data_IF_536277700190
#
_entry.id   IF_536277700190
#
_cell.length_a   1.000
_cell.length_b   1.000
_cell.length_c   1.000
_cell.angle_alpha   90.00
_cell.angle_beta   90.00
_cell.angle_gamma   90.00
#
_symmetry.space_group_name_H-M   'P 1'
#
loop_
_entity.id
_entity.type
_entity.pdbx_description
1 polymer ?
#
# COMPACT_ATOMS: atom_id res chain seq x y z
N UNK A 1 -32.82 -55.02 -17.03
CA UNK A 1 -33.80 -53.52 -17.15
C UNK A 1 -33.66 -52.85 -15.80
N UNK A 2 -33.14 -51.82 -15.31
CA UNK A 2 -33.75 -51.17 -14.32
C UNK A 2 -33.60 -49.86 -14.53
N UNK A 3 -34.87 -48.78 -14.35
CA UNK A 3 -34.82 -47.26 -14.63
C UNK A 3 -34.88 -46.46 -13.53
N UNK A 4 -34.38 -45.20 -13.53
CA UNK A 4 -33.61 -44.28 -12.25
C UNK A 4 -34.17 -43.17 -12.77
N UNK A 5 -35.73 -43.11 -12.54
CA UNK A 5 -36.13 -41.15 -13.20
C UNK A 5 -36.12 -40.42 -11.50
N UNK A 6 -34.93 -39.37 -12.33
CA UNK A 6 -34.90 -38.60 -11.10
C UNK A 6 -35.79 -36.94 -11.30
N UNK A 7 -36.71 -37.40 -10.42
CA UNK A 7 -37.55 -35.68 -10.56
C UNK A 7 -36.82 -34.38 -10.17
N UNK A 8 -36.95 -33.78 -11.36
CA UNK A 8 -36.50 -31.99 -11.09
C UNK A 8 -37.77 -31.26 -10.54
N UNK A 9 -37.37 -30.68 -8.85
CA UNK A 9 -38.17 -30.19 -8.45
C UNK A 9 -37.89 -28.49 -8.82
N UNK A 10 -38.37 -28.05 -9.35
CA UNK A 10 -38.58 -26.62 -10.20
C UNK A 10 -38.95 -25.56 -9.03
N UNK A 11 -37.85 -24.96 -7.74
CA UNK A 11 -38.34 -23.89 -7.12
C UNK A 11 -37.94 -22.82 -7.81
N UNK A 12 -39.20 -22.19 -7.79
CA UNK A 12 -39.60 -20.66 -8.20
C UNK A 12 -39.26 -19.77 -7.22
N UNK A 13 -38.24 -19.28 -7.71
CA UNK A 13 -37.88 -17.68 -6.36
C UNK A 13 -38.73 -16.66 -7.02
N UNK A 14 -39.51 -15.86 -6.01
CA UNK A 14 -40.06 -14.67 -6.48
C UNK A 14 -39.14 -13.25 -6.16
N UNK A 15 -38.84 -12.41 -7.18
CA UNK A 15 -38.13 -11.46 -7.08
C UNK A 15 -38.92 -10.12 -6.29
N UNK A 16 -38.57 -10.14 -5.45
CA UNK A 16 -39.45 -8.30 -4.51
C UNK A 16 -38.12 -7.78 -5.13
N UNK A 17 -38.98 -6.60 -6.08
CA UNK A 17 -38.64 -5.78 -6.43
C UNK A 17 -38.48 -4.45 -5.53
N UNK A 18 -37.56 -3.67 -4.49
CA UNK A 18 -38.18 -2.33 -3.80
C UNK A 18 -37.16 -1.42 -4.77
N UNK A 19 -38.11 -0.58 -5.03
CA UNK A 19 -38.00 0.69 -5.71
C UNK A 19 -37.25 1.82 -4.72
N UNK A 20 -36.07 2.92 -5.31
CA UNK A 20 -35.70 3.43 -4.43
C UNK A 20 -36.45 4.48 -4.64
N UNK A 21 -35.99 5.60 -3.56
CA UNK A 21 -36.30 6.99 -3.35
C UNK A 21 -35.42 7.61 -3.34
N UNK A 22 -34.95 8.81 -4.13
CA UNK A 22 -33.75 9.54 -3.82
C UNK A 22 -34.17 11.35 -3.77
N UNK A 23 -33.70 11.51 -2.55
CA UNK A 23 -33.70 13.00 -2.00
C UNK A 23 -32.24 13.29 -1.76
N UNK A 24 -32.59 14.69 -2.19
CA UNK A 24 -30.44 15.43 -2.21
C UNK A 24 -30.84 16.93 -1.36
N UNK A 25 -29.87 17.09 -0.25
CA UNK A 25 -29.96 18.63 -0.23
C UNK A 25 -27.92 18.71 0.19
N UNK A 26 -27.72 19.85 -0.92
CA UNK A 26 -26.26 20.47 -0.31
C UNK A 26 -26.13 21.06 0.27
N UNK A 27 -24.40 20.92 1.51
CA UNK A 27 -24.75 22.27 2.81
C UNK A 27 -22.97 22.75 2.19
N UNK A 28 -22.80 23.42 1.64
CA UNK A 28 -21.87 23.79 1.64
C UNK A 28 -21.34 25.25 2.09
N UNK A 29 -20.67 24.76 3.11
CA UNK A 29 -19.85 26.19 3.74
C UNK A 29 -18.36 26.62 3.82
N UNK A 30 -18.00 27.29 2.98
CA UNK A 30 -16.48 27.80 3.31
C UNK A 30 -16.46 29.07 3.70
N UNK A 31 -16.11 28.82 5.10
CA UNK A 31 -15.41 29.73 6.33
C UNK A 31 -13.83 30.37 5.39
N UNK A 32 -14.13 31.09 4.69
CA UNK A 32 -12.91 31.64 4.27
C UNK A 32 -12.02 32.85 5.26
N UNK A 33 -11.36 32.34 6.31
CA UNK A 33 -10.25 32.95 7.29
C UNK A 33 -9.10 33.85 7.00
N UNK A 34 -8.82 35.01 6.05
CA UNK A 34 -8.00 35.94 5.64
C UNK A 34 -7.66 36.45 6.91
N UNK A 35 -6.15 35.72 6.89
CA UNK A 35 -5.30 37.35 7.92
C UNK A 35 -3.98 36.82 7.85
N UNK A 36 -3.74 38.29 7.27
CA UNK A 36 -2.36 38.65 6.77
C UNK A 36 -1.54 39.12 7.59
N UNK A 37 -0.14 39.36 7.51
CA UNK A 37 1.02 40.01 8.10
C UNK A 37 0.81 41.04 9.82
N UNK A 38 1.85 40.97 10.63
CA UNK A 38 2.59 41.79 11.38
C UNK A 38 3.47 41.43 11.40
N UNK A 39 4.86 42.30 11.60
CA UNK A 39 5.99 42.53 11.68
C UNK A 39 6.93 41.12 12.19
N UNK A 40 7.79 41.10 12.20
CA UNK A 40 8.97 41.46 11.60
C UNK A 40 10.06 42.20 12.16
N UNK A 41 11.23 41.92 12.82
CA UNK A 41 12.31 42.66 13.15
C UNK A 41 13.98 41.79 12.83
N UNK A 42 14.60 42.78 12.23
CA UNK A 42 15.93 42.63 11.95
C UNK A 42 17.36 43.10 12.61
N UNK A 43 17.73 42.75 13.29
CA UNK A 43 19.03 43.01 13.32
C UNK A 43 20.41 41.59 13.76
N UNK A 44 21.80 41.98 13.54
CA UNK A 44 22.34 42.17 12.00
C UNK A 44 23.89 41.20 12.37
N UNK A 45 24.94 41.54 11.40
CA UNK A 45 25.80 40.45 11.71
C UNK A 45 27.23 40.90 11.79
N UNK A 46 27.83 40.79 12.78
CA UNK A 46 29.46 41.11 13.04
C UNK A 46 30.36 39.67 13.28
N UNK A 47 30.96 39.34 12.46
CA UNK A 47 32.46 39.71 11.90
C UNK A 47 33.48 39.23 13.07
N UNK A 48 34.16 38.30 12.21
CA UNK A 48 36.15 37.59 12.58
C UNK A 48 35.95 36.87 14.39
N UNK A 49 36.99 36.69 15.02
CA UNK A 49 38.62 36.60 14.04
C UNK A 49 39.34 35.33 14.48
N UNK A 50 40.02 34.37 13.71
CA UNK A 50 41.21 33.44 14.26
C UNK A 50 41.21 32.48 15.28
N UNK A 51 41.78 31.63 15.83
CA UNK A 51 42.76 30.56 15.06
C UNK A 51 43.10 29.33 15.06
N UNK A 52 43.87 28.28 14.90
CA UNK A 52 45.37 28.24 13.79
C UNK A 52 45.25 26.79 13.45
N UNK A 53 45.86 26.55 12.41
CA UNK A 53 47.27 26.46 12.03
C UNK A 53 48.49 25.48 12.84
N UNK A 54 48.29 24.70 11.91
CA UNK A 54 49.47 23.41 11.75
C UNK A 54 49.11 22.31 10.80
N UNK A 55 49.79 22.05 9.60
CA UNK A 55 50.69 22.09 9.34
C UNK A 55 51.62 20.76 10.14
N UNK A 56 52.44 19.85 9.85
CA UNK A 56 53.07 19.51 8.36
C UNK A 56 53.28 18.16 7.63
N UNK A 57 53.08 17.66 6.48
CA UNK A 57 53.76 16.85 5.68
C UNK A 57 54.45 15.13 6.24
N UNK A 58 54.82 14.30 5.01
CA UNK A 58 54.51 14.20 3.92
C UNK A 58 55.27 13.06 3.60
N UNK A 59 54.20 12.31 2.77
CA UNK A 59 54.62 11.21 1.39
C UNK A 59 53.44 10.66 0.44
N UNK A 60 53.47 10.61 -0.44
CA UNK A 60 55.03 10.85 -1.51
C UNK A 60 55.07 9.88 -2.55
N UNK A 61 54.03 9.42 -3.61
CA UNK A 61 54.61 8.74 -4.50
C UNK A 61 53.76 9.35 -5.70
N UNK A 62 54.75 9.38 -7.07
CA UNK A 62 54.48 9.45 -8.01
C UNK A 62 54.91 8.91 -9.47
N UNK A 63 54.02 9.43 -10.74
CA UNK A 63 54.05 8.85 -11.75
C UNK A 63 53.15 7.76 -11.99
N UNK A 64 52.76 8.11 -13.27
CA UNK A 64 52.70 8.13 -14.37
C UNK A 64 51.93 8.92 -15.46
N UNK A 65 51.88 10.38 -16.41
CA UNK A 65 51.17 10.48 -17.43
C UNK A 65 50.72 9.43 -18.44
N UNK A 66 49.13 9.95 -18.86
CA UNK A 66 48.89 10.02 -20.66
C UNK A 66 47.68 10.74 -20.72
N UNK A 67 47.67 12.16 -21.35
CA UNK A 67 47.43 12.85 -22.12
C UNK A 67 45.88 11.96 -22.46
N UNK A 68 44.39 12.98 -22.43
CA UNK A 68 43.60 13.44 -23.32
C UNK A 68 42.21 12.74 -23.66
N UNK A 69 41.54 12.58 -22.80
CA UNK A 69 40.10 12.76 -23.69
C UNK A 69 39.14 13.96 -23.18
N UNK A 70 38.26 14.24 -23.34
CA UNK A 70 37.30 16.01 -23.63
C UNK A 70 35.91 15.02 -23.66
N UNK A 71 34.95 15.47 -22.34
CA UNK A 71 34.04 15.37 -22.26
C UNK A 71 33.80 15.75 -20.40
N UNK A 72 32.93 16.99 -20.92
CA UNK A 72 32.14 17.81 -19.57
C UNK A 72 30.61 17.52 -19.59
N UNK A 73 30.68 16.51 -18.29
CA UNK A 73 28.96 16.51 -17.59
C UNK A 73 29.02 16.80 -15.91
N UNK A 74 28.06 17.28 -16.02
CA UNK A 74 27.48 18.42 -14.87
C UNK A 74 27.12 17.07 -14.10
N UNK A 75 27.41 17.29 -12.61
CA UNK A 75 27.15 16.29 -11.53
C UNK A 75 25.76 15.79 -11.53
N UNK A 76 25.61 14.76 -12.04
CA UNK A 76 24.23 14.48 -12.20
C UNK A 76 23.80 14.21 -10.44
N UNK A 77 22.75 14.67 -9.50
CA UNK A 77 22.60 14.17 -8.50
C UNK A 77 22.20 12.95 -8.66
N UNK A 78 22.84 11.92 -7.68
CA UNK A 78 22.68 10.78 -7.99
C UNK A 78 21.39 9.74 -7.84
N UNK A 79 20.22 10.35 -8.53
CA UNK A 79 18.96 9.53 -8.24
C UNK A 79 18.99 7.81 -8.02
N UNK A 80 19.12 7.25 -6.92
CA UNK A 80 19.30 5.98 -7.03
C UNK A 80 18.39 5.26 -7.85
N UNK A 81 19.27 4.69 -8.51
CA UNK A 81 18.61 3.37 -9.83
C UNK A 81 17.91 2.91 -9.05
N UNK A 82 16.35 2.38 -9.18
CA UNK A 82 15.08 1.75 -9.06
C UNK A 82 15.71 0.26 -9.40
N UNK A 83 15.69 -0.26 -8.45
CA UNK A 83 15.86 -1.93 -8.79
C UNK A 83 15.40 -2.68 -9.89
N UNK A 84 16.18 -3.70 -10.40
CA UNK A 84 15.24 -5.00 -11.27
C UNK A 84 13.74 -4.50 -11.03
N UNK A 85 12.78 -4.36 -11.87
CA UNK A 85 11.66 -4.69 -12.06
C UNK A 85 11.45 -6.26 -12.06
N UNK A 86 10.72 -6.82 -11.27
CA UNK A 86 10.24 -8.32 -11.16
C UNK A 86 8.25 -8.10 -11.38
N UNK A 87 8.33 -8.88 -12.34
CA UNK A 87 6.97 -8.67 -12.81
C UNK A 87 6.13 -10.37 -12.34
N UNK A 88 5.21 -10.17 -11.66
CA UNK A 88 4.71 -11.55 -11.27
C UNK A 88 2.60 -11.23 -11.59
N UNK A 89 2.43 -12.51 -12.31
CA UNK A 89 1.03 -12.16 -12.57
C UNK A 89 -0.33 -12.85 -11.22
N UNK A 90 -1.30 -11.95 -11.82
CA UNK A 90 -2.33 -12.18 -10.49
C UNK A 90 -3.41 -12.86 -10.46
N UNK A 91 -4.05 -13.30 -9.64
CA UNK A 91 -4.99 -14.44 -9.28
C UNK A 91 -6.47 -14.11 -9.81
N UNK A 92 -6.81 -12.89 -10.79
CA UNK A 92 -7.66 -12.86 -11.67
C UNK A 92 -7.22 -13.24 -13.13
N UNK A 93 -5.94 -13.97 -13.46
CA UNK A 93 -5.55 -14.39 -14.34
C UNK A 93 -5.28 -13.56 -15.68
N UNK A 94 -5.80 -11.87 -15.58
CA UNK A 94 -5.64 -11.06 -16.33
C UNK A 94 -4.73 -10.68 -16.20
N UNK A 95 -4.09 -9.88 -14.96
CA UNK A 95 -3.19 -8.47 -14.39
C UNK A 95 -1.57 -9.33 -14.19
N UNK A 96 -1.17 -7.90 -14.13
CA UNK A 96 0.27 -8.35 -13.48
C UNK A 96 0.50 -7.06 -12.72
N UNK A 97 1.44 -7.73 -11.18
CA UNK A 97 1.97 -6.47 -10.59
C UNK A 97 3.66 -6.58 -10.67
N UNK A 98 3.62 -4.82 -11.65
CA UNK A 98 5.11 -4.30 -11.71
C UNK A 98 6.19 -4.42 -10.28
N UNK A 99 6.97 -5.03 -10.04
CA UNK A 99 7.50 -4.91 -7.96
C UNK A 99 8.70 -3.95 -8.66
N UNK A 100 8.94 -3.13 -7.85
CA UNK A 100 10.16 -2.02 -8.11
C UNK A 100 10.65 -2.22 -6.49
N UNK A 101 12.11 -2.28 -5.79
CA UNK A 101 12.43 -1.86 -4.80
C UNK A 101 12.91 -0.42 -5.26
N UNK A 102 12.27 0.35 -4.21
CA UNK A 102 12.83 1.83 -3.67
C UNK A 102 13.28 1.58 -2.33
N UNK A 103 13.97 1.02 -1.84
CA UNK A 103 14.64 1.12 -0.23
C UNK A 103 14.68 -0.56 0.28
N UNK A 104 15.58 -0.34 1.42
CA UNK A 104 15.43 -1.40 2.41
C UNK A 104 13.67 -1.87 2.99
N UNK A 105 13.55 -2.69 2.86
CA UNK A 105 11.95 -2.49 3.54
C UNK A 105 10.81 -1.77 2.72
N UNK A 106 11.60 -0.86 1.54
CA UNK A 106 10.61 -0.64 0.75
C UNK A 106 10.78 -0.88 -0.73
N UNK A 107 9.23 -1.22 -0.83
CA UNK A 107 8.97 -1.46 -1.79
C UNK A 107 7.21 -1.15 -2.92
N UNK A 108 7.28 -0.58 -4.24
CA UNK A 108 6.54 -0.56 -4.99
C UNK A 108 6.06 -1.20 -6.02
N UNK A 109 4.69 -1.79 -6.10
CA UNK A 109 3.97 -2.74 -6.95
C UNK A 109 2.85 -1.75 -7.78
N UNK A 110 2.99 -2.01 -8.80
CA UNK A 110 2.04 -1.49 -10.06
C UNK A 110 1.00 -2.92 -10.30
N UNK A 111 -0.44 -2.59 -9.91
CA UNK A 111 -1.26 -3.17 -10.58
C UNK A 111 -1.49 -3.24 -11.90
N UNK A 112 -0.92 -3.95 -13.23
CA UNK A 112 -1.11 -3.46 -14.58
C UNK A 112 -2.19 -4.35 -15.60
N UNK A 113 -2.80 -3.77 -16.08
CA UNK A 113 -4.41 -4.98 -16.83
C UNK A 113 -3.83 -4.20 -18.16
N UNK A 114 -4.09 -4.60 -19.09
CA UNK A 114 -3.97 -4.57 -20.87
C UNK A 114 -3.08 -3.25 -20.84
N UNK A 115 -2.45 -3.05 -20.89
CA UNK A 115 -1.33 -1.79 -20.43
C UNK A 115 -1.54 -0.27 -19.96
N UNK A 116 -2.51 -0.62 -19.26
CA UNK A 116 -3.18 0.55 -17.79
C UNK A 116 -2.61 0.01 -16.58
N UNK A 117 -2.12 0.84 -15.95
CA UNK A 117 -2.26 0.97 -14.66
C UNK A 117 -3.69 1.23 -13.66
N UNK A 118 -3.80 0.06 -13.09
CA UNK A 118 -5.22 0.27 -12.44
C UNK A 118 -4.73 0.47 -11.07
N UNK A 119 -3.75 0.54 -10.48
CA UNK A 119 -3.35 0.57 -8.79
C UNK A 119 -2.15 0.84 -8.27
N UNK A 120 -1.92 1.42 -7.49
CA UNK A 120 -0.17 1.28 -7.12
C UNK A 120 -0.08 0.77 -5.01
N UNK A 121 0.43 0.06 -4.97
CA UNK A 121 0.67 -0.17 -3.40
C UNK A 121 1.83 0.03 -3.03
N UNK A 122 2.54 0.31 -2.20
CA UNK A 122 3.79 0.85 -1.41
C UNK A 122 3.84 0.37 0.04
N UNK A 123 4.90 0.05 0.16
CA UNK A 123 5.60 -0.80 1.66
C UNK A 123 5.80 0.43 2.14
N UNK A 124 5.71 0.80 3.53
CA UNK A 124 6.28 1.93 4.68
C UNK A 124 5.87 1.95 5.73
N UNK A 125 6.96 1.21 5.85
CA UNK A 125 7.16 0.36 7.79
C UNK A 125 6.02 -0.54 8.20
N UNK A 126 5.34 -1.12 7.04
CA UNK A 126 4.74 -1.85 7.28
C UNK A 126 4.33 -2.86 5.67
N UNK A 127 3.60 -3.70 5.75
CA UNK A 127 3.19 -4.10 4.31
C UNK A 127 1.65 -3.76 3.38
N UNK A 128 1.53 -3.31 2.63
CA UNK A 128 0.54 -2.72 1.81
C UNK A 128 -0.10 -4.16 1.46
N UNK A 129 -1.92 -3.73 1.47
CA UNK A 129 -2.97 -3.96 1.08
C UNK A 129 -3.95 -3.40 -0.43
N UNK A 130 -4.67 -4.25 -0.89
CA UNK A 130 -5.38 -3.61 -1.65
C UNK A 130 -6.73 -4.86 -2.27
N UNK A 131 -7.97 -3.81 -1.72
CA UNK A 131 -9.00 -4.84 -2.47
C UNK A 131 -9.36 -4.12 -4.08
N UNK A 132 -8.94 -5.02 -5.10
CA UNK A 132 -9.28 -4.37 -6.40
C UNK A 132 -10.48 -5.34 -7.05
N UNK A 133 -11.78 -5.37 -6.25
CA UNK A 133 -12.94 -6.03 -6.63
C UNK A 133 -12.76 -6.94 -6.63
N UNK A 134 -13.03 -7.70 -5.03
CA UNK A 134 -12.47 -9.41 -4.86
C UNK A 134 -11.63 -9.81 -5.07
N UNK A 135 -10.64 -9.17 -5.96
CA UNK A 135 -9.32 -9.51 -5.93
C UNK A 135 -8.63 -8.78 -4.75
N UNK A 136 -7.36 -9.56 -3.78
CA UNK A 136 -6.95 -9.77 -2.47
C UNK A 136 -5.92 -9.23 -3.26
N UNK A 137 -5.24 -8.21 -2.98
CA UNK A 137 -3.45 -8.31 -3.07
C UNK A 137 -2.51 -8.35 -1.52
N UNK A 138 -1.91 -8.78 -1.39
CA UNK A 138 -1.11 -7.89 -0.45
C UNK A 138 0.71 -8.06 -0.87
N UNK A 139 1.22 -6.60 -0.38
CA UNK A 139 2.74 -6.43 -1.13
C UNK A 139 3.22 -6.49 0.45
N UNK A 140 4.13 -7.38 0.45
CA UNK A 140 5.05 -7.46 2.17
C UNK A 140 6.49 -7.13 2.15
N UNK A 141 6.70 -6.12 2.95
CA UNK A 141 8.16 -5.98 3.41
C UNK A 141 9.64 -6.25 2.89
N UNK A 142 9.39 -7.48 2.47
CA UNK A 142 10.73 -8.55 1.93
C UNK A 142 10.32 -8.11 0.34
N UNK A 143 9.35 -7.69 -0.24
CA UNK A 143 8.78 -7.65 -1.69
C UNK A 143 7.95 -8.46 -2.46
N UNK A 144 7.82 -9.71 -1.78
CA UNK A 144 6.27 -10.56 -2.12
C UNK A 144 5.30 -9.89 -2.67
N UNK A 145 4.41 -10.06 -3.69
CA UNK A 145 3.33 -10.12 -3.80
C UNK A 145 2.59 -11.49 -3.53
N UNK A 146 1.38 -11.50 -3.13
CA UNK A 146 0.55 -12.33 -2.45
C UNK A 146 -1.08 -11.80 -3.44
N UNK A 147 -1.46 -12.62 -3.95
CA UNK A 147 -3.06 -12.30 -4.60
C UNK A 147 -3.88 -13.89 -4.67
N UNK A 148 -5.39 -13.31 -4.50
CA UNK A 148 -6.40 -14.15 -4.71
C UNK A 148 -7.45 -13.60 -4.89
N UNK A 149 -8.60 -14.77 -5.01
CA UNK A 149 -9.88 -14.48 -5.57
C UNK A 149 -10.80 -14.85 -4.40
N UNK A 150 -11.87 -13.65 -3.70
CA UNK A 150 -12.89 -14.01 -2.80
C UNK A 150 -12.43 -14.56 -0.96
N UNK A 151 -13.69 -14.50 -0.36
CA UNK A 151 -13.18 -14.66 0.46
C UNK A 151 -13.89 -13.59 1.88
N UNK A 152 -14.05 -12.40 0.91
CA UNK A 152 -14.19 -11.06 1.42
C UNK A 152 -15.79 -11.11 2.89
N UNK A 153 -15.19 -10.90 4.01
CA UNK A 153 -16.45 -10.31 4.50
C UNK A 153 -16.47 -8.95 4.70
N UNK A 154 -17.94 -8.55 5.03
CA UNK A 154 -18.51 -7.13 4.59
C UNK A 154 -18.76 -6.75 5.81
N UNK A 155 -17.76 -5.53 5.97
CA UNK A 155 -19.16 -4.62 7.29
C UNK A 155 -17.99 -5.01 8.98
N UNK A 156 -18.59 -4.10 9.92
CA UNK A 156 -18.05 -4.97 10.93
C UNK A 156 -18.31 -6.16 11.49
N UNK A 157 -18.47 -6.70 12.57
CA UNK A 157 -17.77 -8.05 13.15
C UNK A 157 -17.11 -8.73 13.52
N UNK A 158 -17.18 -10.10 13.90
CA UNK A 158 -16.20 -11.06 13.84
C UNK A 158 -16.50 -12.85 13.08
N UNK A 159 -15.04 -12.57 12.23
CA UNK A 159 -15.06 -13.19 11.04
C UNK A 159 -14.29 -15.01 10.83
N UNK A 160 -14.43 -15.51 10.97
CA UNK A 160 -13.18 -16.73 10.57
C UNK A 160 -12.49 -16.75 9.35
N UNK A 161 -11.06 -16.68 9.58
CA UNK A 161 -10.33 -16.24 8.61
C UNK A 161 -9.52 -17.63 8.08
N UNK A 162 -8.56 -17.87 7.05
CA UNK A 162 -7.88 -18.36 6.80
C UNK A 162 -6.63 -19.14 8.25
N UNK A 163 -6.39 -20.13 8.06
CA UNK A 163 -5.46 -20.90 8.73
C UNK A 163 -6.50 -20.74 10.56
N UNK A 164 -7.24 -20.50 10.48
CA UNK A 164 -8.12 -20.94 11.89
C UNK A 164 -7.69 -19.42 12.18
N UNK A 165 -7.82 -18.25 11.81
CA UNK A 165 -7.33 -17.07 12.92
C UNK A 165 -8.75 -16.37 12.44
N UNK A 166 -9.21 -15.33 13.78
CA UNK A 166 -9.79 -14.92 13.77
C UNK A 166 -10.05 -13.24 13.73
N UNK A 167 -10.94 -12.68 13.17
CA UNK A 167 -10.80 -10.98 12.62
C UNK A 167 -11.89 -10.30 13.28
N UNK A 168 -12.20 -9.38 13.80
CA UNK A 168 -12.87 -8.23 15.09
C UNK A 168 -13.12 -7.83 14.10
N UNK A 169 -13.83 -6.99 12.85
CA UNK A 169 -13.79 -5.47 12.35
C UNK A 169 -14.77 -4.67 13.03
N UNK A 170 -14.33 -3.29 13.26
CA UNK A 170 -14.64 -2.34 13.88
C UNK A 170 -14.46 -1.06 12.66
N UNK A 171 -16.22 -0.30 12.68
CA UNK A 171 -16.10 0.83 11.91
C UNK A 171 -15.62 2.06 12.74
N UNK A 172 -14.68 2.77 12.65
CA UNK A 172 -14.29 3.91 13.03
C UNK A 172 -14.28 5.04 12.94
N UNK A 173 -14.65 5.04 11.51
CA UNK A 173 -15.72 6.26 10.60
C UNK A 173 -15.95 6.05 9.84
N UNK A 174 -16.48 6.72 8.65
CA UNK A 174 -16.90 6.48 7.46
C UNK A 174 -15.20 6.52 6.19
N UNK A 175 -15.45 5.48 5.25
CA UNK A 175 -14.42 4.75 5.26
C UNK A 175 -13.57 4.29 5.92
N UNK A 176 -13.80 4.13 6.83
CA UNK A 176 -12.36 3.80 8.42
C UNK A 176 -12.70 2.44 8.86
N UNK A 177 -12.11 1.61 9.05
CA UNK A 177 -12.16 0.24 9.36
C UNK A 177 -10.56 0.15 10.40
N UNK A 178 -11.29 -0.76 11.60
CA UNK A 178 -10.01 -1.56 12.55
C UNK A 178 -10.29 -2.77 12.03
N UNK A 179 -9.32 -3.38 12.14
CA UNK A 179 -9.42 -5.05 12.44
C UNK A 179 -8.53 -5.88 13.46
N UNK A 180 -8.77 -6.35 14.41
CA UNK A 180 -7.85 -6.71 15.15
C UNK A 180 -7.93 -8.64 14.84
N UNK A 181 -6.52 -8.81 14.27
CA UNK A 181 -6.55 -10.17 14.04
C UNK A 181 -6.09 -10.79 15.10
N UNK A 182 -6.68 -12.20 15.24
CA UNK A 182 -6.79 -12.79 16.53
C UNK A 182 -5.96 -14.14 16.43
N UNK A 183 -5.45 -14.65 17.16
CA UNK A 183 -4.35 -16.19 16.54
C UNK A 183 -4.46 -16.84 17.82
N UNK A 184 -4.04 -17.78 18.57
CA UNK A 184 -4.00 -18.52 19.96
C UNK A 184 -3.79 -17.61 20.80
N UNK A 185 -2.70 -17.10 21.04
CA UNK A 185 -2.11 -16.33 21.96
C UNK A 185 -3.16 -15.30 22.16
N UNK A 186 -3.75 -14.58 21.27
CA UNK A 186 -5.13 -13.40 21.12
C UNK A 186 -4.65 -12.38 20.06
N UNK A 187 -4.59 -11.30 20.14
CA UNK A 187 -4.22 -10.52 19.18
C UNK A 187 -2.63 -10.14 18.94
N UNK A 188 -2.28 -10.69 17.90
CA UNK A 188 -1.19 -11.06 16.84
C UNK A 188 -0.99 -9.27 16.02
N UNK A 189 -2.12 -9.14 15.56
CA UNK A 189 -1.71 -7.44 14.86
C UNK A 189 -2.80 -6.76 14.90
N UNK A 190 -2.87 -5.18 14.51
CA UNK A 190 -4.01 -4.45 14.34
C UNK A 190 -3.94 -3.66 12.52
N UNK A 191 -5.13 -3.86 11.52
CA UNK A 191 -5.65 -3.04 10.54
C UNK A 191 -6.11 -1.91 10.47
N UNK A 192 -5.36 -0.87 10.05
CA UNK A 192 -6.32 0.24 10.20
C UNK A 192 -6.33 0.49 8.56
N UNK A 193 -7.92 0.21 8.14
CA UNK A 193 -8.54 1.09 6.55
C UNK A 193 -8.36 2.10 6.78
N UNK A 194 -7.84 3.49 7.02
CA UNK A 194 -8.15 4.40 6.75
C UNK A 194 -8.09 5.47 5.42
N UNK A 195 -9.40 5.53 4.83
CA UNK A 195 -9.30 5.63 3.44
C UNK A 195 -8.58 5.06 2.21
N UNK A 196 -7.73 4.64 2.88
CA UNK A 196 -6.74 3.38 1.73
C UNK A 196 -7.34 1.92 2.57
N UNK A 197 -6.76 1.05 1.82
CA UNK A 197 -6.64 -0.05 2.02
C UNK A 197 -5.45 -0.29 2.74
N UNK A 198 -5.62 -1.40 3.70
CA UNK A 198 -4.49 -2.01 4.48
C UNK A 198 -4.19 -3.99 4.36
N UNK A 199 -2.68 -4.28 4.48
CA UNK A 199 -3.14 -5.85 4.37
C UNK A 199 -1.63 -6.54 5.42
N UNK A 200 -1.57 -7.27 5.92
CA UNK A 200 -0.44 -7.80 6.52
C UNK A 200 -0.05 -9.26 6.53
N UNK A 201 1.49 -9.93 6.39
CA UNK A 201 1.60 -11.02 6.13
C UNK A 201 1.19 -11.50 8.20
N UNK A 202 0.76 -12.03 8.15
CA UNK A 202 0.09 -12.72 9.59
C UNK A 202 0.85 -14.56 9.60
N UNK A 203 2.13 -14.46 9.78
CA UNK A 203 3.13 -15.68 9.83
C UNK A 203 2.53 -16.47 8.68
N UNK A 204 2.21 -16.15 7.07
CA UNK A 204 1.85 -16.62 6.25
C UNK A 204 0.86 -16.71 5.85
N UNK A 205 -0.31 -15.96 6.50
CA UNK A 205 -1.49 -16.21 6.40
C UNK A 205 -1.98 -14.64 6.01
N UNK A 206 -1.91 -14.49 4.30
CA UNK A 206 -2.17 -13.01 4.07
C UNK A 206 -3.56 -12.55 4.59
N UNK A 207 -3.76 -10.72 5.11
CA UNK A 207 -5.19 -10.72 5.22
C UNK A 207 -4.72 -9.15 4.71
N UNK A 208 -6.24 -8.81 3.87
CA UNK A 208 -6.28 -7.69 3.43
C UNK A 208 -7.81 -6.99 4.43
N UNK A 209 -7.87 -5.70 4.49
CA UNK A 209 -8.70 -4.70 5.37
C UNK A 209 -8.81 -4.02 3.90
N UNK A 210 -9.80 -3.65 3.72
CA UNK A 210 -10.49 -2.44 2.88
C UNK A 210 -10.90 -1.14 3.43
N UNK A 211 -11.33 -0.42 2.96
CA UNK A 211 -11.86 1.35 3.25
C UNK A 211 -13.06 1.09 2.98
N UNK A 212 -13.56 0.06 2.22
CA UNK A 212 -15.41 -0.02 2.09
C UNK A 212 -15.19 -1.31 3.03
N UNK A 213 -14.65 -1.96 4.18
CA UNK A 213 -15.10 -2.64 5.34
C UNK A 213 -15.09 -3.65 4.83
N UNK A 214 -14.50 -4.90 3.78
CA UNK A 214 -14.02 -6.17 3.47
C UNK A 214 -13.10 -6.29 4.47
N UNK A 215 -13.10 -7.70 4.72
CA UNK A 215 -11.66 -8.30 5.01
C UNK A 215 -11.72 -10.20 4.33
N UNK A 216 -10.45 -9.93 3.80
CA UNK A 216 -10.43 -11.48 3.08
C UNK A 216 -9.07 -11.57 3.65
N UNK A 217 -8.68 -13.15 3.75
CA UNK A 217 -7.14 -13.74 4.13
C UNK A 217 -7.33 -15.09 3.32
N UNK A 218 -6.24 -15.12 3.18
CA UNK A 218 -5.54 -16.55 2.36
C UNK A 218 -4.71 -16.85 3.20
N UNK A 219 -3.58 -18.05 3.04
CA UNK A 219 -2.73 -19.35 3.30
C UNK A 219 -1.52 -19.49 2.33
#
# INVERSE_FOLDING_TARGET
MSSSTTVRTARRRTLRVAAAALVAAAGLTLTACSGADAAGTKPAAHTDKSAAAADSSAAGWSGLQSTHAKAGSAAETGTKAASSVRTQRLADGISTAEISKLGDQHYRAKIVARGSVLATMETNKGDAGLDANDMFVTLTLDGQVHSWMGGGHQGPGTFKLAGGWTAKVTKTGDARYRAQIIGHDGVAATLEANQQDTGVDANGIYIVLSAGGVISAHA
#
